data_IF_754016798875
#
_entry.id   IF_754016798875
#
_cell.length_a   1.000
_cell.length_b   1.000
_cell.length_c   1.000
_cell.angle_alpha   90.00
_cell.angle_beta   90.00
_cell.angle_gamma   90.00
#
_symmetry.space_group_name_H-M   'P 1'
#
loop_
_entity.id
_entity.type
_entity.pdbx_description
1 polymer ?
#
# COMPACT_ATOMS: atom_id res chain seq x y z
N UNK A 1 -9.98 11.98 -36.59
CA UNK A 1 -9.62 13.14 -34.43
C UNK A 1 -10.43 12.50 -33.66
N UNK A 2 -12.27 12.53 -33.98
CA UNK A 2 -12.62 12.13 -32.39
C UNK A 2 -12.53 10.57 -32.39
N UNK A 3 -11.94 9.74 -32.64
CA UNK A 3 -11.33 8.47 -32.26
C UNK A 3 -10.71 8.25 -31.25
N UNK A 4 -9.45 9.30 -31.87
CA UNK A 4 -8.13 9.61 -31.19
C UNK A 4 -8.62 10.15 -29.42
N UNK A 5 -9.50 11.14 -29.61
CA UNK A 5 -10.01 11.80 -28.89
C UNK A 5 -10.95 10.77 -27.15
N UNK A 6 -11.87 10.06 -28.13
CA UNK A 6 -12.56 8.85 -27.51
C UNK A 6 -11.48 7.71 -26.39
N UNK A 7 -10.26 7.37 -27.29
CA UNK A 7 -9.12 6.49 -26.74
C UNK A 7 -8.49 7.61 -25.46
N UNK A 8 -7.94 9.08 -25.52
CA UNK A 8 -7.39 9.41 -24.90
C UNK A 8 -8.26 9.61 -23.55
N UNK A 9 -9.85 9.76 -24.13
CA UNK A 9 -10.33 9.89 -22.54
C UNK A 9 -10.27 8.31 -21.70
N UNK A 10 -10.53 7.18 -22.46
CA UNK A 10 -10.73 6.29 -21.88
C UNK A 10 -9.22 5.56 -21.37
N UNK A 11 -8.15 6.10 -21.85
CA UNK A 11 -7.01 6.01 -21.01
C UNK A 11 -6.14 6.86 -19.91
N UNK A 12 -7.20 8.17 -19.78
CA UNK A 12 -7.13 8.98 -18.70
C UNK A 12 -8.31 8.27 -17.52
N UNK A 13 -9.19 8.07 -17.90
CA UNK A 13 -9.98 7.31 -17.05
C UNK A 13 -9.35 6.22 -16.47
N UNK A 14 -8.76 5.32 -16.96
CA UNK A 14 -8.27 4.02 -16.68
C UNK A 14 -7.38 4.36 -15.36
N UNK A 15 -6.40 5.39 -16.41
CA UNK A 15 -5.49 5.87 -14.93
C UNK A 15 -5.43 6.42 -13.72
N UNK A 16 -6.16 7.58 -14.13
CA UNK A 16 -7.21 8.02 -12.54
C UNK A 16 -7.97 6.48 -11.45
N UNK A 17 -8.60 5.55 -12.01
CA UNK A 17 -9.13 4.38 -11.60
C UNK A 17 -8.04 3.54 -11.13
N UNK A 18 -7.22 3.32 -11.74
CA UNK A 18 -6.00 2.49 -11.67
C UNK A 18 -4.98 2.91 -10.06
N UNK A 19 -4.85 4.30 -9.72
CA UNK A 19 -4.37 5.22 -8.59
C UNK A 19 -5.50 5.43 -7.66
N UNK A 20 -6.49 5.86 -7.74
CA UNK A 20 -7.60 5.80 -6.57
C UNK A 20 -7.93 4.21 -5.98
N UNK A 21 -7.53 3.22 -6.71
CA UNK A 21 -7.78 1.95 -5.85
C UNK A 21 -6.53 1.90 -5.00
N UNK A 22 -5.59 2.07 -5.62
CA UNK A 22 -4.17 1.89 -5.02
C UNK A 22 -3.87 2.68 -3.54
N UNK A 23 -4.54 3.79 -3.80
CA UNK A 23 -4.48 4.97 -2.82
C UNK A 23 -5.24 4.15 -1.60
N UNK A 24 -6.65 3.37 -1.95
CA UNK A 24 -7.18 2.70 -1.02
C UNK A 24 -6.58 1.32 -0.24
N UNK A 25 -6.44 0.66 -1.09
CA UNK A 25 -5.32 -0.75 -0.61
C UNK A 25 -4.14 -0.31 0.49
N UNK A 26 -3.20 0.87 -0.17
CA UNK A 26 -2.12 0.74 1.11
C UNK A 26 -2.90 1.95 2.15
N UNK A 27 -3.76 2.50 2.09
CA UNK A 27 -4.60 3.47 3.10
C UNK A 27 -4.49 1.91 4.11
N UNK A 28 -5.53 1.11 3.64
CA UNK A 28 -6.09 0.34 4.42
C UNK A 28 -5.08 -0.69 4.96
N UNK A 29 -4.11 -0.90 3.91
CA UNK A 29 -2.88 -2.36 4.24
C UNK A 29 -1.69 -1.45 5.57
N UNK A 30 -1.74 0.11 5.68
CA UNK A 30 -1.25 0.60 6.69
C UNK A 30 -1.55 0.64 7.92
N UNK A 31 -3.10 0.65 7.77
CA UNK A 31 -4.04 0.24 9.33
C UNK A 31 -3.65 -1.80 9.30
N UNK A 32 -3.81 -2.47 8.60
CA UNK A 32 -4.48 -3.70 9.17
C UNK A 32 -3.14 -4.61 9.13
N UNK A 33 -2.20 -3.83 8.04
CA UNK A 33 -0.71 -5.02 8.35
C UNK A 33 -0.11 -4.63 9.56
N UNK A 34 0.22 -3.32 9.91
CA UNK A 34 1.05 -2.76 11.61
C UNK A 34 0.01 -3.15 12.53
N UNK A 35 -1.19 -3.19 12.60
CA UNK A 35 -1.79 -4.06 13.49
C UNK A 35 -1.90 -5.67 13.76
N UNK A 36 -1.89 -6.30 12.97
CA UNK A 36 -1.95 -7.95 12.60
C UNK A 36 -0.55 -8.31 12.91
N UNK A 37 0.38 -6.78 12.24
CA UNK A 37 1.69 -7.80 13.05
C UNK A 37 1.79 -7.30 14.27
N UNK A 38 1.60 -6.17 15.12
CA UNK A 38 1.60 -6.26 16.50
C UNK A 38 0.94 -7.38 17.32
N UNK A 39 -0.25 -7.64 17.01
CA UNK A 39 -1.48 -8.83 18.13
C UNK A 39 -0.98 -10.13 17.58
N UNK A 40 -0.23 -10.25 16.26
CA UNK A 40 0.73 -11.46 16.06
C UNK A 40 1.71 -11.96 16.56
N UNK A 41 2.80 -11.21 16.61
CA UNK A 41 4.18 -10.72 17.14
C UNK A 41 4.22 -11.12 18.95
N UNK A 42 2.82 -9.82 19.46
CA UNK A 42 2.63 -10.32 20.93
C UNK A 42 2.34 -11.71 21.62
N UNK A 43 1.49 -12.22 20.79
CA UNK A 43 1.14 -13.59 21.12
C UNK A 43 2.01 -14.70 20.96
N UNK A 44 2.69 -14.58 19.54
CA UNK A 44 3.51 -15.49 18.83
C UNK A 44 4.70 -15.69 19.14
N UNK A 45 4.91 -14.20 19.37
CA UNK A 45 7.12 -14.16 18.99
C UNK A 45 7.22 -13.81 20.48
N UNK A 46 6.71 -12.71 21.22
CA UNK A 46 7.37 -11.66 22.60
C UNK A 46 6.42 -12.32 23.47
N UNK A 47 5.59 -13.43 23.71
CA UNK A 47 4.91 -13.86 25.11
C UNK A 47 4.60 -12.84 25.88
N UNK A 48 3.84 -11.73 25.32
CA UNK A 48 2.78 -10.77 25.96
C UNK A 48 4.12 -9.16 26.00
N UNK A 49 5.25 -9.18 25.22
CA UNK A 49 6.01 -8.37 25.74
C UNK A 49 6.18 -6.87 24.47
N UNK A 50 4.88 -6.29 24.58
CA UNK A 50 4.26 -5.07 24.26
C UNK A 50 5.54 -4.42 23.67
N UNK A 51 6.95 -3.97 24.13
CA UNK A 51 7.39 -2.95 23.47
C UNK A 51 8.37 -3.27 22.20
N UNK A 52 8.45 -5.22 22.26
CA UNK A 52 9.12 -5.99 20.97
C UNK A 52 8.04 -5.86 19.91
N UNK A 53 7.10 -6.36 20.32
CA UNK A 53 5.55 -6.02 19.35
C UNK A 53 5.20 -4.93 18.96
N UNK A 54 5.86 -3.66 19.71
CA UNK A 54 5.57 -2.32 18.89
C UNK A 54 6.02 -2.03 18.10
N UNK A 55 7.84 -2.08 18.21
CA UNK A 55 8.69 -2.47 17.24
C UNK A 55 8.53 -3.35 16.14
N UNK A 56 8.38 -4.07 15.93
CA UNK A 56 7.91 -5.51 14.87
C UNK A 56 6.56 -4.62 13.90
N UNK A 57 5.54 -4.22 14.49
CA UNK A 57 4.51 -3.07 14.17
C UNK A 57 4.95 -1.91 13.17
N UNK A 58 5.76 -1.07 13.49
CA UNK A 58 6.58 -0.35 13.43
C UNK A 58 7.29 -0.40 12.34
N UNK A 59 8.14 -1.55 11.99
CA UNK A 59 8.91 -1.87 11.00
C UNK A 59 8.43 -2.18 9.70
N UNK A 60 6.96 -3.19 10.42
CA UNK A 60 5.67 -3.71 9.20
C UNK A 60 5.67 -1.99 8.64
N UNK A 61 4.81 -1.23 9.43
CA UNK A 61 4.58 0.05 8.65
C UNK A 61 5.50 0.36 7.41
N UNK A 62 6.53 1.01 8.11
CA UNK A 62 7.81 0.90 7.33
C UNK A 62 8.20 0.44 6.03
N UNK A 63 8.08 -1.23 6.11
CA UNK A 63 7.85 -2.31 4.83
C UNK A 63 6.52 -1.38 4.02
N UNK A 64 5.39 -1.37 4.48
CA UNK A 64 4.15 -0.84 3.52
C UNK A 64 4.61 0.30 3.07
N UNK A 65 5.08 1.02 3.19
CA UNK A 65 5.48 2.45 3.07
C UNK A 65 6.61 2.39 1.85
N UNK A 66 7.22 1.59 1.91
CA UNK A 66 8.63 0.98 1.08
C UNK A 66 8.16 0.30 -0.46
N UNK A 67 7.31 -0.73 0.13
CA UNK A 67 6.31 -1.16 -0.93
C UNK A 67 5.59 -0.17 -1.76
N UNK A 68 4.99 0.62 -1.05
CA UNK A 68 3.65 1.93 -2.18
C UNK A 68 4.88 2.56 -3.01
N UNK A 69 5.87 3.04 -2.20
CA UNK A 69 6.93 3.79 -2.82
C UNK A 69 7.67 3.20 -4.11
N UNK A 70 7.54 1.73 -3.92
CA UNK A 70 8.52 0.77 -5.49
C UNK A 70 6.83 0.46 -6.29
N UNK A 71 6.18 0.32 -5.97
CA UNK A 71 4.84 0.23 -6.83
C UNK A 71 4.59 1.51 -7.33
N UNK A 72 4.27 2.71 -6.71
CA UNK A 72 4.47 4.30 -7.51
C UNK A 72 5.24 4.31 -8.19
N UNK A 73 6.47 4.07 -8.15
CA UNK A 73 7.56 4.47 -9.37
C UNK A 73 7.40 3.56 -10.37
N UNK A 74 7.00 2.00 -10.07
CA UNK A 74 7.47 1.03 -11.48
C UNK A 74 5.93 1.40 -12.49
N UNK A 75 4.99 2.23 -11.32
CA UNK A 75 3.88 2.50 -12.50
C UNK A 75 3.70 3.87 -13.43
N UNK A 76 5.08 4.62 -12.81
CA UNK A 76 5.40 6.01 -13.26
C UNK A 76 5.95 5.80 -14.35
N UNK A 77 7.38 5.01 -14.09
CA UNK A 77 7.74 4.19 -15.41
C UNK A 77 7.16 3.71 -16.51
N UNK A 78 6.31 2.84 -16.18
CA UNK A 78 5.11 1.90 -17.24
C UNK A 78 3.86 2.53 -17.70
N UNK A 79 3.76 4.28 -17.43
CA UNK A 79 2.76 4.89 -18.40
C UNK A 79 3.48 5.82 -19.27
#
# INVERSE_FOLDING_TARGET
MSEQAAIGKLNANAASNGTLLKLIIFSLSLGIVPLTSYYGSLHFFWNGNSTFAAITAIVAANAVLVIYIITSILEDNTS
#
